data_IF_058534721481
#
_entry.id   IF_058534721481
#
_cell.length_a   1.000
_cell.length_b   1.000
_cell.length_c   1.000
_cell.angle_alpha   90.00
_cell.angle_beta   90.00
_cell.angle_gamma   90.00
#
_symmetry.space_group_name_H-M   'P 1'
#
loop_
_entity.id
_entity.type
_entity.pdbx_description
1 polymer ?
#
# COMPACT_ATOMS: atom_id res chain seq x y z
N UNK A 1 -0.14 15.10 -8.41
CA UNK A 1 0.82 16.72 -8.16
C UNK A 1 -0.21 17.25 -6.84
N UNK A 2 -1.24 17.63 -6.14
CA UNK A 2 -1.80 17.76 -5.12
C UNK A 2 -1.02 16.73 -3.87
N UNK A 3 -1.21 15.43 -4.06
CA UNK A 3 -1.54 14.73 -2.76
C UNK A 3 0.25 14.08 -2.82
N UNK A 4 1.08 14.56 -4.04
CA UNK A 4 2.24 14.34 -3.48
C UNK A 4 2.64 15.29 -2.73
N UNK A 5 2.45 16.83 -2.90
CA UNK A 5 3.09 17.95 -2.14
C UNK A 5 2.47 17.51 -0.58
N UNK A 6 1.58 16.80 -0.08
CA UNK A 6 0.89 17.01 1.19
C UNK A 6 1.23 15.50 1.70
N UNK A 7 2.17 14.66 0.95
CA UNK A 7 3.04 13.45 1.32
C UNK A 7 4.37 14.42 1.91
N UNK A 8 5.23 15.17 0.88
CA UNK A 8 6.21 15.80 1.35
C UNK A 8 5.98 16.42 2.76
N UNK A 9 4.85 17.57 2.71
CA UNK A 9 4.55 18.01 3.72
C UNK A 9 4.30 17.06 5.07
N UNK A 10 3.98 16.43 4.93
CA UNK A 10 3.44 15.16 6.22
C UNK A 10 4.79 14.69 6.97
N UNK A 11 5.73 14.40 5.67
CA UNK A 11 7.45 13.55 5.94
C UNK A 11 8.06 14.88 6.52
N UNK A 12 7.99 15.88 6.27
CA UNK A 12 8.49 17.25 7.12
C UNK A 12 8.00 17.43 8.29
N UNK A 13 6.76 17.32 8.54
CA UNK A 13 6.42 18.26 10.00
C UNK A 13 6.11 16.40 10.76
N UNK A 14 6.64 15.32 10.15
CA UNK A 14 7.04 13.58 11.08
C UNK A 14 8.59 14.32 11.49
N UNK A 15 8.61 14.86 11.19
CA UNK A 15 10.36 14.65 11.32
C UNK A 15 10.53 15.63 12.26
N UNK A 16 10.49 16.60 12.19
CA UNK A 16 10.52 17.97 13.19
C UNK A 16 9.27 17.59 14.65
N UNK A 17 8.62 16.99 14.68
CA UNK A 17 7.48 16.32 15.80
C UNK A 17 7.25 15.49 16.10
N UNK A 18 8.58 14.17 16.93
CA UNK A 18 8.32 13.30 17.13
C UNK A 18 8.12 12.86 18.70
N UNK A 19 6.90 13.48 19.05
CA UNK A 19 6.57 12.89 20.14
C UNK A 19 5.72 11.41 20.37
N UNK A 20 6.43 10.64 20.78
CA UNK A 20 6.29 9.10 20.94
C UNK A 20 4.62 8.46 21.41
N UNK A 21 4.32 9.49 22.36
CA UNK A 21 2.35 9.77 22.57
C UNK A 21 1.64 9.72 21.36
N UNK A 22 2.00 10.62 19.84
CA UNK A 22 1.76 10.91 18.96
C UNK A 22 1.25 9.57 17.85
N UNK A 23 2.63 9.06 17.48
CA UNK A 23 2.37 8.03 17.07
C UNK A 23 1.49 6.94 17.07
N UNK A 24 1.51 6.73 18.22
CA UNK A 24 -0.01 6.03 18.80
C UNK A 24 -1.10 6.03 18.68
N UNK A 25 -1.45 7.43 18.39
CA UNK A 25 -2.79 7.67 18.18
C UNK A 25 -2.87 8.47 16.57
N UNK A 26 -1.67 8.59 15.96
CA UNK A 26 -1.75 8.57 14.50
C UNK A 26 -2.46 6.92 14.19
N UNK A 27 -1.33 6.25 14.60
CA UNK A 27 -1.28 4.70 14.29
C UNK A 27 -2.78 4.42 14.29
N UNK A 28 -3.58 4.35 15.55
CA UNK A 28 -4.40 3.91 15.75
C UNK A 28 -6.08 4.51 14.69
N UNK A 29 -5.69 6.12 14.65
CA UNK A 29 -6.43 6.90 13.89
C UNK A 29 -6.07 6.55 12.54
N UNK A 30 -4.73 6.18 11.84
CA UNK A 30 -4.95 5.63 10.49
C UNK A 30 -5.57 4.74 10.40
N UNK A 31 -5.49 3.31 11.48
CA UNK A 31 -6.12 2.04 11.10
C UNK A 31 -7.71 2.29 10.88
N UNK A 32 -8.17 3.27 11.72
CA UNK A 32 -9.29 3.47 11.51
C UNK A 32 -10.38 4.06 10.06
N UNK A 33 -9.47 5.22 9.75
CA UNK A 33 -9.80 5.92 8.64
C UNK A 33 -9.48 4.87 7.16
N UNK A 34 -8.32 4.14 7.14
CA UNK A 34 -7.96 3.27 6.10
C UNK A 34 -9.38 2.29 6.01
N UNK A 35 -9.90 1.49 7.55
CA UNK A 35 -11.09 0.93 7.44
C UNK A 35 -11.98 1.57 6.72
N UNK A 36 -12.45 2.76 7.01
CA UNK A 36 -13.59 3.72 6.66
C UNK A 36 -13.53 3.99 5.28
N UNK A 37 -12.01 4.27 4.68
CA UNK A 37 -11.96 4.65 3.11
C UNK A 37 -12.10 2.95 2.60
N UNK A 38 -11.73 2.15 2.48
CA UNK A 38 -12.08 0.53 2.56
C UNK A 38 -13.08 0.24 2.24
N UNK A 39 -13.71 0.47 3.17
CA UNK A 39 -15.37 0.00 3.71
C UNK A 39 -16.07 1.20 2.71
N UNK A 40 -16.32 2.57 2.28
CA UNK A 40 -16.72 3.39 1.17
C UNK A 40 -16.10 3.07 -0.03
N UNK A 41 -15.02 2.08 -0.35
CA UNK A 41 -14.98 1.99 -1.52
C UNK A 41 -14.77 0.65 -2.22
N UNK A 42 -15.57 -0.27 -0.69
CA UNK A 42 -16.42 -1.60 -1.30
C UNK A 42 -18.30 -0.97 -1.09
N UNK A 43 -18.72 -0.20 -0.80
CA UNK A 43 -20.13 0.40 -1.19
C UNK A 43 -20.01 1.35 -2.53
N UNK A 44 -18.92 1.93 -2.68
CA UNK A 44 -19.00 2.00 -3.90
C UNK A 44 -18.71 1.49 -5.66
N UNK A 45 -17.91 0.32 -4.91
CA UNK A 45 -18.14 -1.02 -6.26
C UNK A 45 -19.41 -1.48 -6.40
N UNK A 46 -19.92 -1.98 -4.84
CA UNK A 46 -21.41 -2.67 -5.04
C UNK A 46 -22.86 -2.00 -5.43
N UNK A 47 -22.10 -0.28 -5.58
CA UNK A 47 -23.66 0.35 -6.01
C UNK A 47 -23.03 0.03 -7.38
N UNK A 48 -22.31 -0.18 -8.29
CA UNK A 48 -22.46 -0.02 -9.68
C UNK A 48 -22.54 -1.81 -10.03
N UNK A 49 -23.96 -1.59 -11.10
CA UNK A 49 -24.39 -2.58 -11.46
C UNK A 49 -23.74 -3.23 -12.50
N UNK A 50 -22.83 -2.37 -13.39
CA UNK A 50 -21.77 -3.48 -14.15
C UNK A 50 -20.06 -3.64 -13.06
N UNK A 51 -20.36 -3.81 -12.23
CA UNK A 51 -19.11 -4.09 -11.45
C UNK A 51 -18.75 -5.54 -11.47
N UNK A 52 -19.55 -6.33 -11.59
CA UNK A 52 -19.42 -8.15 -12.24
C UNK A 52 -19.81 -8.36 -13.08
N UNK A 53 -19.77 -7.90 -14.02
CA UNK A 53 -19.79 -7.20 -15.56
C UNK A 53 -18.57 -6.95 -16.44
N UNK A 54 -18.04 -6.08 -15.54
CA UNK A 54 -16.73 -5.93 -15.85
C UNK A 54 -15.73 -7.12 -15.07
N UNK A 55 -15.77 -6.81 -13.88
CA UNK A 55 -14.80 -7.54 -13.51
C UNK A 55 -14.86 -9.23 -14.00
N UNK A 56 -16.15 -9.59 -14.92
CA UNK A 56 -16.24 -10.94 -15.65
C UNK A 56 -15.16 -10.95 -16.57
N UNK A 57 -14.95 -9.45 -17.51
CA UNK A 57 -14.67 -9.54 -19.30
C UNK A 57 -13.54 -9.24 -18.87
N UNK A 58 -12.69 -8.69 -17.60
CA UNK A 58 -11.27 -8.38 -17.38
C UNK A 58 -10.69 -9.25 -16.57
N UNK A 59 -11.40 -10.13 -15.82
CA UNK A 59 -10.79 -10.94 -14.52
C UNK A 59 -10.02 -11.89 -14.50
N UNK A 60 -9.59 -12.26 -15.74
CA UNK A 60 -8.64 -13.27 -16.20
C UNK A 60 -7.32 -12.42 -16.49
N UNK A 61 -7.52 -11.47 -17.11
CA UNK A 61 -6.68 -10.39 -17.27
C UNK A 61 -5.57 -9.83 -16.17
N UNK A 62 -6.66 -9.22 -15.25
CA UNK A 62 -6.29 -8.25 -14.32
C UNK A 62 -5.59 -9.25 -13.22
N UNK A 63 -6.33 -10.44 -13.09
CA UNK A 63 -5.55 -11.84 -12.48
C UNK A 63 -3.86 -11.86 -12.36
N UNK A 64 -4.22 -12.14 -14.04
CA UNK A 64 -2.39 -12.69 -14.87
C UNK A 64 -1.85 -11.14 -14.28
N UNK A 65 -1.79 -9.93 -14.22
CA UNK A 65 -1.31 -8.68 -14.23
C UNK A 65 -1.24 -8.48 -12.43
N UNK A 66 -2.02 -9.03 -11.71
CA UNK A 66 -2.14 -9.23 -10.19
C UNK A 66 -0.80 -10.40 -9.53
N UNK A 67 -1.03 -11.42 -10.40
CA UNK A 67 -0.14 -12.38 -9.80
C UNK A 67 1.53 -12.45 -10.42
N UNK A 68 1.68 -12.30 -11.65
CA UNK A 68 3.05 -12.33 -12.55
C UNK A 68 3.65 -10.92 -11.57
N UNK A 69 3.42 -9.86 -11.50
CA UNK A 69 4.17 -8.36 -11.23
C UNK A 69 4.42 -8.96 -8.86
N UNK A 70 3.11 -9.42 -8.92
CA UNK A 70 3.37 -9.81 -7.54
C UNK A 70 4.59 -11.04 -6.88
N UNK A 71 3.85 -12.01 -7.56
CA UNK A 71 5.52 -13.02 -7.73
C UNK A 71 6.73 -12.55 -8.17
N UNK A 72 6.72 -11.61 -8.97
CA UNK A 72 8.13 -11.06 -9.53
C UNK A 72 8.87 -10.11 -8.63
N UNK A 73 8.04 -9.12 -8.12
CA UNK A 73 8.22 -8.45 -6.79
C UNK A 73 8.31 -9.12 -5.73
N UNK A 74 8.05 -10.07 -5.07
CA UNK A 74 8.45 -11.24 -4.07
C UNK A 74 10.01 -11.65 -4.37
N UNK A 75 10.27 -12.10 -5.53
CA UNK A 75 11.26 -13.11 -6.22
C UNK A 75 12.63 -12.25 -6.12
N UNK A 76 12.52 -10.77 -6.85
CA UNK A 76 13.14 -9.51 -6.92
C UNK A 76 13.76 -8.98 -5.29
N UNK A 77 12.81 -8.56 -4.40
CA UNK A 77 13.07 -8.57 -3.30
C UNK A 77 13.67 -9.45 -2.33
N UNK A 78 13.72 -11.23 -2.50
CA UNK A 78 14.11 -11.92 -2.26
C UNK A 78 16.12 -11.87 -2.55
N UNK A 79 16.20 -12.06 -4.10
CA UNK A 79 17.06 -11.64 -4.44
C UNK A 79 17.94 -10.54 -4.13
N UNK A 80 17.31 -9.14 -4.07
CA UNK A 80 17.95 -8.66 -3.83
C UNK A 80 18.53 -8.62 -1.74
N UNK A 81 17.51 -8.80 -0.91
CA UNK A 81 17.55 -9.02 0.12
C UNK A 81 18.83 -10.25 0.38
N UNK A 82 19.08 -11.59 -0.71
CA UNK A 82 20.46 -12.24 0.02
C UNK A 82 21.47 -11.75 -0.60
N UNK A 83 21.36 -10.39 -1.70
CA UNK A 83 22.45 -10.08 -2.46
C UNK A 83 23.28 -9.00 -1.63
N UNK A 84 22.36 -8.34 -1.03
CA UNK A 84 22.84 -7.01 -0.45
C UNK A 84 22.86 -6.79 0.91
N UNK A 85 21.94 -8.25 2.02
CA UNK A 85 22.15 -8.77 3.21
C UNK A 85 22.98 -9.64 3.83
N UNK A 86 23.54 -10.20 2.69
CA UNK A 86 24.69 -11.44 2.97
C UNK A 86 26.11 -10.28 2.62
N UNK A 87 26.03 -9.40 2.67
CA UNK A 87 27.39 -8.94 2.61
C UNK A 87 27.46 -8.35 4.04
N UNK A 88 26.51 -8.48 4.70
CA UNK A 88 26.51 -7.96 6.05
C UNK A 88 26.97 -8.95 7.17
N UNK A 89 27.37 -10.47 6.74
CA UNK A 89 28.28 -11.06 7.75
C UNK A 89 29.30 -11.23 7.38
N UNK A 90 30.30 -10.48 7.51
CA UNK A 90 32.03 -10.63 7.55
C UNK A 90 32.64 -9.39 7.77
N UNK A 91 32.52 -8.63 9.03
CA UNK A 91 33.52 -7.94 9.53
C UNK A 91 33.18 -7.10 10.80
#
# INVERSE_FOLDING_TARGET
MLVEVIMFAGVILGYFWQPKKLSKIIGKLQLICTALLIFSMGVSLGSRDDFFSDLSQLGLESLIFAVIPGIFSVIAVFVLTKKFMKNGKEA
#
